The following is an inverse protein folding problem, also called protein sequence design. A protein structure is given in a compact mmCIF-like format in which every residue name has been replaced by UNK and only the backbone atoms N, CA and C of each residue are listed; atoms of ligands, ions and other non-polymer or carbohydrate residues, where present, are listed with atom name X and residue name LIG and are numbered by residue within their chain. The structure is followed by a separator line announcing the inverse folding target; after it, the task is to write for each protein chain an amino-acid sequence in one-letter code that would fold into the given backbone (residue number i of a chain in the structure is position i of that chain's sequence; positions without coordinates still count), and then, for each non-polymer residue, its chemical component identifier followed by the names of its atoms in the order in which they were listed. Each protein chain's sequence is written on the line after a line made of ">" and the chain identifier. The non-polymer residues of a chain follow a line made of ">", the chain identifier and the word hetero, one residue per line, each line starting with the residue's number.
data_IF_203953708097
#
_entry.id   IF_203953708097
#
_cell.length_a   1.000
_cell.length_b   1.000
_cell.length_c   1.000
_cell.angle_alpha   90.00
_cell.angle_beta   90.00
_cell.angle_gamma   90.00
#
_symmetry.space_group_name_H-M   'P 1'
#
loop_
_entity.id
_entity.type
_entity.pdbx_description
1 polymer ?
#
# COMPACT_ATOMS: atom_id res chain seq x y z
N UNK A 1 10.00 12.62 -13.09
CA UNK A 1 10.37 11.72 -12.51
C UNK A 1 9.68 12.07 -10.79
N UNK A 2 9.00 10.92 -10.91
CA UNK A 2 8.48 10.98 -9.31
C UNK A 2 9.02 9.85 -8.36
N UNK A 3 9.05 9.89 -7.58
CA UNK A 3 9.79 9.91 -6.09
C UNK A 3 8.75 9.12 -5.11
N UNK A 4 8.56 7.95 -4.93
CA UNK A 4 7.64 7.71 -3.75
C UNK A 4 8.32 6.88 -2.50
N UNK A 5 7.97 7.47 -1.19
CA UNK A 5 7.90 6.76 -0.02
C UNK A 5 7.35 5.80 0.61
N UNK A 6 7.79 5.04 1.49
CA UNK A 6 6.79 3.96 2.36
C UNK A 6 7.06 4.66 3.37
N UNK A 7 5.65 4.50 4.19
CA UNK A 7 6.14 4.97 5.80
C UNK A 7 5.27 4.31 6.62
N UNK A 8 5.04 3.77 7.98
CA UNK A 8 4.80 3.30 8.79
C UNK A 8 4.18 4.30 9.85
N UNK A 9 3.02 4.57 10.19
CA UNK A 9 2.33 5.40 11.46
C UNK A 9 2.55 5.03 12.63
N UNK A 10 3.53 5.27 13.29
CA UNK A 10 3.83 4.69 14.59
C UNK A 10 3.21 5.61 16.07
N UNK A 11 2.35 6.46 15.45
CA UNK A 11 2.21 7.44 16.00
C UNK A 11 0.31 7.51 16.63
N UNK A 12 -0.32 7.76 17.39
CA UNK A 12 -2.15 7.30 17.22
C UNK A 12 -2.49 8.46 16.06
N UNK A 13 -3.64 7.81 15.47
CA UNK A 13 -4.34 7.87 13.99
C UNK A 13 -5.16 9.37 14.59
N UNK A 14 -5.18 9.52 15.64
CA UNK A 14 -5.85 11.40 16.28
C UNK A 14 -5.08 12.33 15.74
N UNK A 15 -3.73 12.35 16.06
CA UNK A 15 -2.21 13.02 15.10
C UNK A 15 -2.18 13.55 13.67
N UNK A 16 -3.40 12.68 13.03
CA UNK A 16 -3.22 12.80 11.32
C UNK A 16 -4.28 13.95 11.27
N UNK A 17 -3.42 15.49 11.73
CA UNK A 17 -4.26 16.17 10.82
C UNK A 17 -4.13 16.91 9.56
N UNK A 18 -5.25 16.83 8.11
CA UNK A 18 -5.33 16.80 7.51
C UNK A 18 -5.45 18.62 6.79
N UNK A 19 -6.29 19.20 7.56
CA UNK A 19 -6.66 20.38 8.18
C UNK A 19 -5.80 21.64 8.30
N UNK A 20 -4.50 21.38 8.20
CA UNK A 20 -3.49 21.94 8.49
C UNK A 20 -2.99 22.67 7.14
N UNK A 21 -2.93 24.03 6.92
CA UNK A 21 -3.19 24.98 5.80
C UNK A 21 -4.18 25.98 5.15
N UNK A 22 -3.51 27.03 4.75
CA UNK A 22 -4.92 27.64 4.06
C UNK A 22 -5.60 27.58 3.37
N UNK A 23 -5.59 26.19 2.40
CA UNK A 23 -6.37 25.30 1.76
C UNK A 23 -5.57 24.28 1.69
N UNK A 24 -6.72 23.34 2.48
CA UNK A 24 -6.30 21.97 2.49
C UNK A 24 -6.43 20.93 1.19
N UNK A 25 -5.47 19.63 0.81
CA UNK A 25 -5.29 19.18 0.22
C UNK A 25 -6.40 17.78 0.35
N UNK A 26 -7.05 17.45 0.98
CA UNK A 26 -7.74 16.35 1.97
C UNK A 26 -8.82 16.70 3.01
N UNK A 27 -10.13 16.18 2.75
CA UNK A 27 -11.12 16.48 3.85
C UNK A 27 -10.77 15.28 5.10
N UNK A 28 -10.34 14.13 4.62
CA UNK A 28 -10.36 13.00 5.72
C UNK A 28 -9.32 11.93 4.75
N UNK A 29 -9.78 10.89 5.84
CA UNK A 29 -8.76 9.68 5.22
C UNK A 29 -9.47 8.71 6.10
N UNK A 30 -8.96 7.22 5.55
CA UNK A 30 -9.27 6.12 5.87
C UNK A 30 -8.01 5.04 6.03
N UNK A 31 -7.68 3.56 6.56
CA UNK A 31 -7.38 2.62 5.91
C UNK A 31 -8.10 1.96 5.20
N UNK A 32 -7.42 1.56 4.03
CA UNK A 32 -7.83 0.84 2.87
C UNK A 32 -6.75 -0.64 2.89
N UNK A 33 -7.46 -1.34 2.65
CA UNK A 33 -6.07 -2.63 1.68
C UNK A 33 -5.45 -2.23 0.46
N UNK A 34 -4.37 -2.79 0.64
CA UNK A 34 -3.08 -2.26 -0.31
C UNK A 34 -3.48 -2.09 -1.32
N UNK A 35 -4.24 -2.80 -1.96
CA UNK A 35 -4.51 -3.44 -3.23
C UNK A 35 -5.36 -1.99 -4.06
N UNK A 36 -6.42 -1.16 -2.88
CA UNK A 36 -7.43 -1.09 -2.91
C UNK A 36 -6.79 0.49 -4.11
N UNK A 37 -5.98 1.36 -3.51
CA UNK A 37 -5.89 2.42 -4.56
C UNK A 37 -5.68 2.33 -5.56
N UNK A 38 -5.14 0.99 -6.27
CA UNK A 38 -4.48 1.03 -7.59
C UNK A 38 -6.16 0.88 -8.69
N UNK A 39 -7.20 0.60 -7.69
CA UNK A 39 -8.41 0.70 -8.48
C UNK A 39 -9.79 1.74 -8.55
N UNK A 40 -8.68 2.84 -7.64
CA UNK A 40 -9.97 3.44 -7.72
C UNK A 40 -8.98 4.90 -7.82
N UNK A 41 -7.89 5.01 -8.28
CA UNK A 41 -7.17 6.16 -8.35
C UNK A 41 -7.44 6.69 -10.01
N UNK A 42 -7.41 8.04 -10.36
CA UNK A 42 -7.39 8.11 -11.46
C UNK A 42 -6.65 7.47 -12.10
N UNK A 43 -7.19 7.02 -13.71
CA UNK A 43 -6.76 6.38 -15.10
C UNK A 43 -5.56 6.72 -15.14
N UNK A 44 -5.37 8.09 -15.62
CA UNK A 44 -3.52 8.27 -15.72
C UNK A 44 -2.41 7.62 -14.67
N UNK A 45 -3.08 7.96 -13.48
CA UNK A 45 -2.08 7.68 -12.20
C UNK A 45 -1.86 6.14 -12.20
N UNK A 46 -2.69 4.96 -12.98
CA UNK A 46 -3.16 3.42 -12.18
C UNK A 46 -1.75 3.06 -12.53
N UNK A 47 -0.46 3.37 -13.57
CA UNK A 47 0.43 3.03 -13.78
C UNK A 47 1.99 2.68 -13.15
N UNK A 48 1.68 4.21 -12.70
CA UNK A 48 2.76 5.00 -11.35
C UNK A 48 2.35 4.41 -9.91
N UNK A 49 0.92 4.32 -9.78
CA UNK A 49 0.49 3.55 -8.71
C UNK A 49 0.93 2.09 -8.50
N UNK A 50 0.85 1.23 -9.69
CA UNK A 50 0.83 -0.29 -9.40
C UNK A 50 2.46 -0.45 -9.24
N UNK A 51 3.28 0.33 -10.12
CA UNK A 51 4.72 -0.03 -10.05
C UNK A 51 4.92 -0.03 -8.92
N UNK A 52 4.76 1.53 -8.15
CA UNK A 52 5.21 1.99 -6.74
C UNK A 52 4.45 0.90 -5.34
N UNK A 53 3.24 0.72 -5.29
CA UNK A 53 2.79 -0.53 -4.48
C UNK A 53 3.29 -1.89 -4.70
N UNK A 54 3.81 -2.24 -5.94
CA UNK A 54 4.52 -3.67 -5.68
C UNK A 54 6.05 -3.56 -5.62
N UNK A 55 6.73 -2.57 -5.48
CA UNK A 55 8.47 -2.08 -5.27
C UNK A 55 7.76 -2.40 -3.81
N UNK A 56 6.71 -2.06 -2.88
CA UNK A 56 7.05 -1.43 -1.64
C UNK A 56 6.22 -3.45 -1.17
N UNK A 57 5.31 -3.47 -2.06
CA UNK A 57 5.01 -5.28 -1.55
C UNK A 57 5.32 -6.34 -0.61
N UNK A 58 7.27 -6.49 -1.08
CA UNK A 58 7.63 -7.50 -0.06
C UNK A 58 8.07 -6.92 0.99
N UNK A 59 7.21 -5.19 1.15
CA UNK A 59 8.02 -4.67 2.68
C UNK A 59 6.80 -4.72 3.45
N UNK A 60 5.88 -3.92 3.04
CA UNK A 60 4.41 -3.64 3.70
C UNK A 60 3.03 -4.55 3.53
N UNK A 61 4.07 -6.51 2.99
CA UNK A 61 2.94 -7.34 2.90
C UNK A 61 3.91 -8.58 3.31
N UNK A 62 4.62 -8.28 4.77
CA UNK A 62 5.46 -9.83 5.08
C UNK A 62 4.59 -11.29 4.92
N UNK A 63 3.20 -11.10 5.69
CA UNK A 63 2.64 -11.99 5.86
C UNK A 63 2.08 -12.90 4.68
N UNK A 64 1.96 -12.43 3.25
CA UNK A 64 1.46 -12.91 2.01
C UNK A 64 2.49 -13.98 1.86
N UNK A 65 3.46 -13.13 1.28
CA UNK A 65 4.60 -14.25 0.93
C UNK A 65 4.91 -15.44 1.90
N UNK A 66 4.91 -15.31 2.76
CA UNK A 66 5.10 -16.26 3.62
C UNK A 66 4.07 -17.70 3.72
N UNK A 67 3.11 -17.18 3.32
CA UNK A 67 1.60 -18.20 3.19
C UNK A 67 1.79 -18.89 1.69
N UNK A 68 2.15 -17.85 0.66
CA UNK A 68 2.51 -18.61 -0.67
C UNK A 68 3.60 -19.44 -0.98
N UNK A 69 4.66 -19.26 -0.15
CA UNK A 69 5.88 -19.99 -0.08
C UNK A 69 5.56 -21.07 0.57
N UNK A 70 4.78 -21.71 1.81
CA UNK A 70 4.68 -22.71 2.16
C UNK A 70 3.53 -23.38 1.45
N UNK A 71 2.28 -22.73 0.51
CA UNK A 71 1.65 -23.39 0.00
C UNK A 71 2.53 -23.75 -1.48
N UNK A 72 3.26 -23.18 -2.05
CA UNK A 72 4.58 -23.84 -3.54
C UNK A 72 5.09 -24.80 -2.99
N UNK A 73 5.64 -24.91 -1.44
CA UNK A 73 6.41 -26.21 -1.13
C UNK A 73 5.56 -27.15 -0.35
N UNK A 74 4.27 -27.10 -0.15
CA UNK A 74 3.42 -28.37 -0.33
C UNK A 74 3.05 -28.67 -1.37
N UNK A 75 2.83 -28.09 -2.60
CA UNK A 75 2.47 -28.38 -4.21
C UNK A 75 3.51 -29.31 -4.18
N UNK A 76 5.00 -28.60 -4.04
CA UNK A 76 6.25 -29.29 -4.60
C UNK A 76 6.07 -30.89 -4.06
N UNK A 77 6.13 -31.15 -2.80
CA UNK A 77 6.18 -32.16 -1.73
C UNK A 77 5.27 -33.70 -2.55
N UNK A 78 3.93 -33.31 -3.47
CA UNK A 78 2.80 -34.15 -3.73
C UNK A 78 2.95 -34.46 -4.92
N UNK A 79 4.14 -34.02 -5.54
CA UNK A 79 4.20 -34.53 -7.26
C UNK A 79 5.30 -35.05 -7.21
#
# INVERSE_FOLDING_TARGET
>A
KQKWFLLSLECDESRVNMQRGSTPEFDGWRWVSYWYPVRQVVSFKRDVYRRALKEFAAIAMPFKERKERKLKRYKSKRG
#
